data_IF_387057943947
#
_entry.id   IF_387057943947
#
_cell.length_a   1.000
_cell.length_b   1.000
_cell.length_c   1.000
_cell.angle_alpha   90.00
_cell.angle_beta   90.00
_cell.angle_gamma   90.00
#
_symmetry.space_group_name_H-M   'P 1'
#
loop_
_entity.id
_entity.type
_entity.pdbx_description
1 polymer ?
#
# COMPACT_ATOMS: atom_id res chain seq x y z
N UNK A 1 5.56 11.82 19.92
CA UNK A 1 4.69 11.68 18.65
C UNK A 1 3.56 11.06 19.26
N UNK A 2 2.54 11.27 19.39
CA UNK A 2 1.21 10.26 19.02
C UNK A 2 1.42 9.09 18.02
N UNK A 3 0.86 8.46 18.68
CA UNK A 3 0.68 6.96 17.85
C UNK A 3 -0.44 7.10 17.02
N UNK A 4 -0.72 7.14 15.42
CA UNK A 4 -1.31 7.41 14.38
C UNK A 4 -2.38 5.88 14.11
N UNK A 5 -3.57 5.97 14.53
CA UNK A 5 -4.21 4.53 15.23
C UNK A 5 -5.08 4.96 13.28
N UNK A 6 -5.22 3.67 12.64
CA UNK A 6 -5.76 3.39 11.18
C UNK A 6 -5.09 2.41 10.50
N UNK A 7 -5.74 1.72 9.71
CA UNK A 7 -5.73 1.24 8.44
C UNK A 7 -3.84 1.20 7.81
N UNK A 8 -3.68 0.44 7.43
CA UNK A 8 -2.80 -0.47 6.50
C UNK A 8 -2.96 -0.48 4.82
N UNK A 9 -2.40 0.16 4.10
CA UNK A 9 -2.34 -0.21 2.77
C UNK A 9 -1.10 -0.24 2.19
N UNK A 10 -1.20 -1.52 1.42
CA UNK A 10 0.01 -1.95 0.73
C UNK A 10 -0.18 -2.21 -0.69
N UNK A 11 0.78 -2.00 -2.00
CA UNK A 11 0.53 -1.85 -3.23
C UNK A 11 1.62 -2.26 -3.70
N UNK A 12 1.31 -3.19 -5.35
CA UNK A 12 2.94 -3.51 -5.92
C UNK A 12 2.59 -2.50 -7.30
N UNK A 13 3.61 -1.77 -7.73
CA UNK A 13 3.64 -1.05 -8.50
C UNK A 13 4.80 -1.50 -10.03
N UNK A 14 4.45 -1.30 -11.15
CA UNK A 14 5.66 -1.13 -12.06
C UNK A 14 6.15 -3.02 -12.39
N UNK A 15 6.91 -3.53 -12.84
CA UNK A 15 7.54 -4.65 -13.13
C UNK A 15 7.37 -6.14 -12.27
N UNK A 16 7.05 -7.12 -12.04
CA UNK A 16 6.79 -8.21 -11.43
C UNK A 16 8.71 -9.08 -11.36
N UNK A 17 8.70 -9.06 -9.83
CA UNK A 17 10.18 -9.09 -9.66
C UNK A 17 9.95 -11.06 -8.78
N UNK A 18 11.13 -11.97 -8.40
CA UNK A 18 11.35 -12.87 -8.20
C UNK A 18 10.58 -12.80 -6.34
N UNK A 19 11.01 -11.24 -5.49
CA UNK A 19 10.78 -11.02 -4.17
C UNK A 19 9.89 -10.12 -3.86
N UNK A 20 9.19 -9.57 -5.12
CA UNK A 20 8.68 -8.08 -4.80
C UNK A 20 7.56 -9.02 -3.71
N UNK A 21 7.05 -10.14 -3.63
CA UNK A 21 5.97 -10.74 -2.55
C UNK A 21 6.31 -10.77 -0.90
N UNK A 22 7.70 -10.76 -0.91
CA UNK A 22 8.76 -10.65 0.39
C UNK A 22 8.27 -9.24 0.92
N UNK A 23 8.64 -8.55 0.18
CA UNK A 23 8.01 -6.76 0.45
C UNK A 23 6.78 -7.01 1.05
N UNK A 24 5.85 -7.26 0.33
CA UNK A 24 4.63 -7.27 0.75
C UNK A 24 3.89 -7.85 1.87
N UNK A 25 4.70 -8.80 2.23
CA UNK A 25 4.42 -10.11 3.18
C UNK A 25 4.85 -9.62 4.40
N UNK A 26 6.06 -8.96 4.07
CA UNK A 26 6.87 -8.27 5.39
C UNK A 26 5.99 -6.93 5.96
N UNK A 27 5.72 -6.38 5.00
CA UNK A 27 4.74 -5.30 5.58
C UNK A 27 3.41 -6.06 6.31
N UNK A 28 2.67 -6.91 5.92
CA UNK A 28 1.66 -6.87 6.51
C UNK A 28 1.90 -7.99 7.72
N UNK A 29 3.15 -8.75 7.74
CA UNK A 29 3.57 -9.56 9.28
C UNK A 29 4.02 -8.55 10.32
N UNK A 30 4.50 -7.44 9.72
CA UNK A 30 5.43 -6.07 10.84
C UNK A 30 3.56 -5.60 10.85
N UNK A 31 2.98 -5.33 10.28
CA UNK A 31 1.63 -4.30 10.76
C UNK A 31 1.14 -5.29 11.79
N UNK A 32 0.77 -6.62 11.37
CA UNK A 32 0.38 -7.12 12.58
C UNK A 32 0.75 -7.37 14.21
N UNK A 33 1.70 -6.82 14.49
CA UNK A 33 2.45 -6.58 15.55
C UNK A 33 2.02 -5.22 16.21
N UNK A 34 1.35 -4.34 15.73
CA UNK A 34 1.35 -2.76 16.25
C UNK A 34 -0.92 -2.97 16.75
N UNK A 35 -0.93 -2.51 18.08
CA UNK A 35 -2.03 -2.43 17.95
C UNK A 35 -2.87 -1.54 17.31
N UNK A 36 -2.35 -0.23 16.98
CA UNK A 36 -2.85 0.93 16.36
C UNK A 36 -3.42 0.37 15.24
N UNK A 37 -2.83 -0.62 14.01
CA UNK A 37 -2.73 -0.87 13.12
C UNK A 37 -4.45 -2.04 13.53
N UNK A 38 -5.63 -0.88 12.38
CA UNK A 38 -6.68 -1.97 12.83
C UNK A 38 -7.01 -2.66 11.72
N UNK A 39 -6.66 -2.28 10.60
CA UNK A 39 -6.40 -3.37 9.34
C UNK A 39 -5.82 -3.57 8.27
N UNK A 40 -4.88 -4.49 7.49
CA UNK A 40 -4.03 -4.03 6.71
C UNK A 40 -4.72 -5.04 4.84
N UNK A 41 -5.17 -3.75 4.02
CA UNK A 41 -5.55 -4.10 2.64
C UNK A 41 -4.08 -4.32 1.79
N UNK A 42 -4.20 -5.41 1.06
CA UNK A 42 -3.54 -5.08 -0.19
C UNK A 42 -4.46 -4.87 -1.57
N UNK A 43 -4.15 -3.69 -1.95
CA UNK A 43 -4.87 -3.62 -3.79
C UNK A 43 -4.17 -3.97 -4.48
N UNK A 44 -5.65 -4.35 -5.26
CA UNK A 44 -5.04 -5.63 -6.35
C UNK A 44 -5.09 -4.45 -7.75
N UNK A 45 -4.01 -5.00 -8.52
CA UNK A 45 -3.31 -3.87 -9.88
C UNK A 45 -2.76 -2.79 -8.98
N UNK A 46 -2.44 -2.18 -8.03
CA UNK A 46 -1.38 -1.16 -7.74
C UNK A 46 -2.67 -0.13 -7.21
N UNK A 47 -2.23 0.90 -8.18
CA UNK A 47 -2.49 2.26 -8.10
C UNK A 47 -4.11 1.91 -8.69
N UNK A 48 -4.22 1.61 -9.94
CA UNK A 48 -5.76 1.03 -9.84
C UNK A 48 -6.59 0.34 -9.65
N UNK A 49 -6.18 -0.67 -8.57
CA UNK A 49 -6.89 -0.94 -7.60
C UNK A 49 -7.54 -0.23 -6.07
N UNK A 50 -6.58 0.85 -5.89
CA UNK A 50 -6.75 2.02 -5.23
C UNK A 50 -7.80 2.84 -5.50
N UNK A 51 -8.15 3.26 -6.97
CA UNK A 51 -8.75 3.93 -7.57
C UNK A 51 -9.88 3.53 -7.27
N UNK A 52 -10.23 1.99 -8.12
CA UNK A 52 -11.12 0.77 -7.96
C UNK A 52 -11.94 0.65 -6.57
N UNK A 53 -11.11 0.41 -5.38
CA UNK A 53 -11.55 0.44 -4.23
C UNK A 53 -11.06 -1.43 -4.49
N UNK A 54 -10.37 -1.59 -5.07
CA UNK A 54 -10.02 -3.30 -5.09
C UNK A 54 -9.27 -3.62 -4.06
N UNK A 55 -10.15 -4.31 -2.65
CA UNK A 55 -8.95 -4.56 -1.80
C UNK A 55 -8.71 -5.97 -1.75
N UNK A 56 -8.08 -6.69 -0.76
CA UNK A 56 -8.10 -7.92 0.04
C UNK A 56 -7.51 -7.08 1.09
N UNK A 57 -8.34 -7.70 2.11
CA UNK A 57 -8.13 -7.74 3.85
C UNK A 57 -6.96 -9.03 3.89
N UNK A 58 -5.73 -7.90 4.36
CA UNK A 58 -4.60 -9.48 4.65
C UNK A 58 -4.34 -9.76 6.23
N UNK A 59 -5.47 -8.89 7.19
CA UNK A 59 -5.64 -9.26 8.45
C UNK A 59 -6.03 -10.53 8.57
N UNK A 60 -6.98 -11.40 7.74
CA UNK A 60 -7.65 -12.21 7.89
C UNK A 60 -6.91 -13.56 7.37
N UNK A 61 -5.58 -13.07 6.60
CA UNK A 61 -4.72 -14.37 6.14
C UNK A 61 -3.89 -14.71 7.63
N UNK A 62 -3.64 -16.18 7.81
CA UNK A 62 -2.71 -16.81 8.35
C UNK A 62 -0.89 -16.29 8.04
N UNK A 63 -0.32 -16.50 9.03
CA UNK A 63 1.09 -16.40 8.84
C UNK A 63 1.61 -16.86 7.91
N UNK A 64 1.08 -18.68 7.92
CA UNK A 64 1.51 -19.26 6.75
C UNK A 64 1.09 -19.35 5.71
N UNK A 65 -0.24 -18.68 5.31
CA UNK A 65 -0.47 -18.27 3.57
C UNK A 65 0.25 -17.31 2.74
N UNK A 66 0.30 -15.98 4.19
CA UNK A 66 1.10 -15.34 3.94
C UNK A 66 2.81 -15.74 3.52
N UNK A 67 3.79 -16.59 4.08
CA UNK A 67 4.54 -16.85 4.31
C UNK A 67 4.74 -17.64 2.43
N UNK A 68 3.42 -18.24 2.36
CA UNK A 68 3.76 -19.09 0.63
C UNK A 68 3.65 -17.88 0.06
N UNK A 69 2.68 -17.14 0.11
CA UNK A 69 2.96 -15.76 -0.99
C UNK A 69 3.81 -15.13 -1.05
N UNK A 70 4.99 -15.20 -0.10
CA UNK A 70 6.66 -14.23 -0.02
C UNK A 70 7.08 -15.48 -0.88
N UNK A 71 6.92 -16.95 -0.41
CA UNK A 71 7.92 -17.67 -1.73
C UNK A 71 7.20 -17.91 -2.78
N UNK A 72 6.45 -17.04 -3.74
CA UNK A 72 6.06 -17.25 -5.13
C UNK A 72 6.19 -15.77 -5.77
N UNK A 73 6.86 -16.00 -6.75
CA UNK A 73 7.75 -14.68 -7.56
C UNK A 73 6.85 -14.07 -8.35
N UNK A 74 6.55 -13.20 -8.82
CA UNK A 74 5.66 -12.35 -9.55
C UNK A 74 4.68 -11.28 -8.46
N UNK A 75 4.26 -10.08 -9.32
CA UNK A 75 3.23 -9.81 -8.32
C UNK A 75 2.48 -10.48 -8.10
N UNK A 76 2.25 -10.84 -6.38
CA UNK A 76 0.89 -11.59 -6.19
C UNK A 76 -0.44 -10.76 -6.02
N UNK A 77 -0.28 -9.49 -5.26
CA UNK A 77 -1.34 -8.32 -6.00
C UNK A 77 -1.43 -8.20 -7.04
N UNK A 78 -0.96 -8.79 -8.26
CA UNK A 78 -1.05 -8.04 -9.80
C UNK A 78 -0.02 -6.53 -9.71
N UNK A 79 0.02 -5.80 -10.58
CA UNK A 79 0.72 -4.73 -10.59
C UNK A 79 0.09 -4.18 -11.99
N UNK A 80 0.33 -3.21 -12.24
CA UNK A 80 -0.02 -2.04 -13.59
C UNK A 80 1.51 -1.17 -13.78
N UNK A 81 1.49 -0.96 -15.07
CA UNK A 81 2.57 0.08 -15.45
C UNK A 81 2.00 1.53 -15.50
N UNK A 82 0.96 1.34 -15.10
CA UNK A 82 0.46 3.11 -15.09
C UNK A 82 1.40 4.20 -14.35
N UNK A 83 1.22 5.41 -14.74
CA UNK A 83 2.21 6.28 -14.05
C UNK A 83 0.83 7.32 -13.50
N UNK A 84 0.88 7.34 -12.06
CA UNK A 84 -0.02 8.33 -11.30
C UNK A 84 0.36 9.72 -12.05
N UNK A 85 -0.66 10.71 -12.18
CA UNK A 85 -0.03 12.75 -12.40
C UNK A 85 -0.86 12.71 -10.84
N UNK A 86 -0.85 14.02 -10.87
CA UNK A 86 -1.39 14.63 -9.37
C UNK A 86 -2.87 14.53 -9.42
N UNK A 87 -3.34 14.55 -10.45
CA UNK A 87 -4.73 14.38 -10.12
C UNK A 87 -4.96 12.75 -9.97
N UNK A 88 -4.37 11.70 -10.26
CA UNK A 88 -4.56 10.64 -10.28
C UNK A 88 -3.98 10.39 -8.72
N UNK A 89 -2.66 10.75 -8.49
CA UNK A 89 -2.32 10.76 -6.73
C UNK A 89 -3.58 11.39 -5.94
N UNK A 90 -4.51 12.82 -6.65
CA UNK A 90 -5.45 13.30 -5.76
C UNK A 90 -6.93 11.99 -5.47
N UNK A 91 -7.00 11.78 -6.30
CA UNK A 91 -8.31 10.57 -6.36
C UNK A 91 -7.69 9.27 -5.24
N UNK A 92 -6.50 8.51 -5.53
CA UNK A 92 -6.18 8.03 -4.45
C UNK A 92 -5.94 8.26 -3.35
N UNK A 93 -5.50 9.77 -2.98
CA UNK A 93 -5.80 10.26 -1.51
C UNK A 93 -7.03 10.09 -0.59
N UNK A 94 -8.16 10.44 -1.92
CA UNK A 94 -9.49 10.60 -1.55
C UNK A 94 -9.80 9.59 -1.29
N UNK A 95 -9.68 7.90 -1.68
CA UNK A 95 -9.92 6.78 -1.35
C UNK A 95 -9.17 6.15 0.00
N UNK A 96 -7.81 6.67 -0.14
CA UNK A 96 -7.25 6.35 1.18
C UNK A 96 -8.03 6.89 2.81
N UNK A 97 -7.94 8.37 2.44
CA UNK A 97 -9.09 9.39 3.27
C UNK A 97 -10.45 8.24 3.74
N UNK A 98 -11.25 7.81 2.90
CA UNK A 98 -12.35 7.27 2.80
C UNK A 98 -12.58 6.17 3.73
N UNK A 99 -11.51 5.32 3.70
CA UNK A 99 -11.05 4.30 3.97
C UNK A 99 -9.97 4.29 5.82
N UNK A 100 -10.27 5.43 6.16
CA UNK A 100 -9.03 5.78 6.80
C UNK A 100 -8.12 5.02 7.13
N UNK A 101 -7.13 4.66 6.18
CA UNK A 101 -5.97 4.09 5.82
C UNK A 101 -4.81 6.08 6.47
N UNK A 102 -3.88 5.55 6.89
CA UNK A 102 -3.36 5.92 8.01
C UNK A 102 -1.92 5.41 7.28
N UNK A 103 -1.65 4.58 6.86
CA UNK A 103 0.21 4.01 6.07
C UNK A 103 -0.37 3.52 4.94
N UNK A 104 0.72 4.21 4.46
CA UNK A 104 0.69 3.49 3.04
C UNK A 104 2.19 3.26 1.94
N UNK A 105 2.14 1.89 2.04
CA UNK A 105 3.07 1.31 1.61
C UNK A 105 3.44 1.19 0.33
N UNK A 106 4.12 1.81 -0.62
CA UNK A 106 4.03 1.29 -1.85
C UNK A 106 5.65 0.91 -2.56
N UNK A 107 5.12 -0.59 -2.89
CA UNK A 107 6.71 -1.65 -3.48
C UNK A 107 6.48 -0.85 -5.03
N UNK A 108 7.63 -1.26 -5.28
CA UNK A 108 8.01 -0.24 -7.11
C UNK A 108 9.51 0.17 -7.10
N UNK A 109 9.54 0.54 -8.13
CA UNK A 109 10.64 1.61 -8.99
C UNK A 109 10.54 3.54 -8.61
N UNK A 110 11.10 4.08 -9.11
CA UNK A 110 11.47 5.39 -9.18
C UNK A 110 9.79 6.24 -9.61
N UNK A 111 8.87 5.57 -10.08
CA UNK A 111 7.46 6.28 -10.67
C UNK A 111 6.62 6.07 -9.37
N UNK A 112 6.73 4.97 -8.25
CA UNK A 112 6.33 4.70 -7.20
C UNK A 112 6.75 5.27 -6.00
N UNK A 113 7.94 5.94 -6.10
CA UNK A 113 8.39 6.90 -4.84
C UNK A 113 7.79 8.44 -5.20
N UNK A 114 7.40 8.61 -7.08
CA UNK A 114 7.47 10.04 -6.89
C UNK A 114 5.60 9.89 -6.44
N UNK A 115 5.06 8.30 -7.04
CA UNK A 115 3.49 8.65 -6.33
C UNK A 115 3.45 8.68 -4.53
N UNK A 116 4.32 8.08 -4.35
CA UNK A 116 4.44 8.08 -2.73
C UNK A 116 4.67 9.38 -1.59
N UNK A 117 5.58 10.39 -3.16
CA UNK A 117 5.76 11.84 -2.94
C UNK A 117 4.47 12.84 -2.79
N UNK A 118 4.22 12.98 -3.80
CA UNK A 118 2.33 13.44 -4.04
C UNK A 118 1.66 13.06 -2.90
N UNK A 119 1.26 12.02 -2.95
CA UNK A 119 0.61 10.99 -1.78
C UNK A 119 0.48 11.95 -0.49
N UNK A 120 1.80 12.29 0.00
CA UNK A 120 2.22 12.47 0.95
C UNK A 120 2.09 14.24 1.28
N UNK A 121 2.63 14.98 0.03
CA UNK A 121 2.37 16.38 -0.12
C UNK A 121 0.44 16.66 -0.08
N UNK A 122 -0.07 16.33 -0.85
CA UNK A 122 -2.02 15.94 -0.48
C UNK A 122 -2.02 15.84 0.93
N UNK A 123 -1.68 14.88 1.39
CA UNK A 123 -2.08 14.59 2.85
C UNK A 123 -1.65 15.91 3.64
N UNK A 124 -0.47 16.38 3.77
CA UNK A 124 -0.09 17.49 4.43
C UNK A 124 -0.70 18.84 4.04
N UNK A 125 -1.44 19.01 2.58
CA UNK A 125 -2.19 19.81 2.44
C UNK A 125 -3.67 20.08 3.08
N UNK A 126 -3.66 18.16 2.98
CA UNK A 126 -5.49 18.07 3.31
C UNK A 126 -5.01 18.22 5.61
N UNK A 127 -4.10 18.39 6.10
CA UNK A 127 -4.08 18.43 7.09
C UNK A 127 -4.53 16.75 7.70
N UNK A 128 -4.23 16.24 7.25
CA UNK A 128 -4.59 14.39 7.29
C UNK A 128 -3.60 13.75 7.57
N UNK A 129 -3.33 13.19 8.89
CA UNK A 129 -2.14 12.44 9.28
C UNK A 129 -2.29 10.86 8.51
N UNK A 130 -1.29 10.92 7.47
CA UNK A 130 -0.88 9.52 6.69
C UNK A 130 0.48 9.55 6.75
N UNK A 131 1.06 8.21 6.61
CA UNK A 131 2.63 8.41 6.49
C UNK A 131 2.63 7.44 4.82
N UNK A 132 3.09 8.03 3.95
CA UNK A 132 3.21 7.11 2.84
C UNK A 132 4.78 6.75 2.69
N UNK A 133 4.86 5.89 2.62
CA UNK A 133 6.43 4.69 2.54
C UNK A 133 7.16 4.10 1.08
N UNK A 134 7.89 4.46 0.30
CA UNK A 134 8.38 3.87 -1.15
C UNK A 134 9.38 2.44 -0.25
N UNK A 135 9.00 1.38 -0.96
CA UNK A 135 9.77 0.24 -0.61
C UNK A 135 10.39 0.11 -2.00
N UNK A 136 11.48 -0.03 -2.24
CA UNK A 136 12.02 -0.42 -3.65
C UNK A 136 12.18 -1.61 -3.78
#
# INVERSE_FOLDING_TARGET
MSRIEGKVLVAQGGGPTHVINQSIVGVALEAHKFSQVTSIYGAVHGVRGIIDENFVDLTRETTHNLERVANTPSSGLLSTRDKPDEDYCARMFKVMQAHDIRYFFYVGGNDSSDTVRIVNEQALAANYELRAIHIP
#
